data_IF_304011466017
#
_entry.id   IF_304011466017
#
_cell.length_a   1.000
_cell.length_b   1.000
_cell.length_c   1.000
_cell.angle_alpha   90.00
_cell.angle_beta   90.00
_cell.angle_gamma   90.00
#
_symmetry.space_group_name_H-M   'P 1'
#
loop_
_entity.id
_entity.type
_entity.pdbx_description
1 polymer ?
#
# COMPACT_ATOMS: atom_id res chain seq x y z
N UNK A 1 -1.61 5.30 -48.43
CA UNK A 1 -0.44 5.31 -46.93
C UNK A 1 -1.41 6.12 -46.04
N UNK A 2 -1.88 5.08 -45.05
CA UNK A 2 -2.80 5.04 -43.68
C UNK A 2 -1.22 4.81 -42.76
N UNK A 3 -0.88 6.00 -41.61
CA UNK A 3 -0.04 5.99 -41.02
C UNK A 3 -0.88 6.23 -39.62
N UNK A 4 -0.99 5.40 -38.51
CA UNK A 4 -1.23 5.49 -37.10
C UNK A 4 -1.34 6.45 -36.29
N UNK A 5 -1.69 7.62 -36.39
CA UNK A 5 -1.72 8.95 -35.81
C UNK A 5 -2.25 8.71 -34.37
N UNK A 6 -1.17 9.39 -33.51
CA UNK A 6 -1.59 9.75 -31.76
C UNK A 6 -2.24 10.70 -31.81
N UNK A 7 -3.38 10.01 -30.86
CA UNK A 7 -4.67 11.03 -30.04
C UNK A 7 -3.77 12.48 -29.96
N UNK A 8 -4.70 13.43 -30.35
CA UNK A 8 -3.82 14.64 -29.56
C UNK A 8 -3.53 15.09 -28.41
N UNK A 9 -2.38 14.74 -28.13
CA UNK A 9 -1.89 14.85 -26.53
C UNK A 9 -2.69 16.35 -26.02
N UNK A 10 -3.75 16.36 -24.78
CA UNK A 10 -4.28 17.27 -24.32
C UNK A 10 -3.72 17.66 -22.72
N UNK A 11 -2.82 16.97 -22.27
CA UNK A 11 -2.43 16.68 -21.11
C UNK A 11 -1.22 16.16 -21.14
N UNK A 12 0.16 16.61 -20.57
CA UNK A 12 1.83 16.36 -20.42
C UNK A 12 1.49 15.91 -19.47
N UNK A 13 2.12 14.98 -18.83
CA UNK A 13 2.20 14.19 -17.39
C UNK A 13 3.70 14.21 -17.40
N UNK A 14 3.95 14.39 -16.31
CA UNK A 14 5.30 14.86 -15.46
C UNK A 14 5.78 13.90 -14.68
N UNK A 15 6.83 13.13 -13.85
CA UNK A 15 7.53 12.71 -12.86
C UNK A 15 9.14 12.95 -12.87
N UNK A 16 9.40 13.71 -12.05
CA UNK A 16 10.67 14.31 -11.76
C UNK A 16 11.15 15.07 -12.92
N UNK A 17 11.01 15.47 -13.54
CA UNK A 17 10.70 16.63 -14.86
C UNK A 17 10.66 15.80 -16.47
N UNK A 18 10.88 14.33 -16.29
CA UNK A 18 10.74 13.51 -17.37
C UNK A 18 9.36 13.16 -17.96
N UNK A 19 9.16 13.11 -18.86
CA UNK A 19 7.84 12.88 -19.44
C UNK A 19 7.41 11.64 -19.06
N UNK A 20 6.39 11.16 -18.42
CA UNK A 20 5.33 10.42 -17.79
C UNK A 20 3.90 9.94 -18.25
N UNK A 21 3.64 8.92 -18.11
CA UNK A 21 1.93 8.13 -18.41
C UNK A 21 1.80 7.65 -17.56
N UNK A 22 0.66 8.33 -16.88
CA UNK A 22 -0.24 7.86 -15.25
C UNK A 22 -1.12 6.84 -15.60
N UNK A 23 -1.11 5.63 -15.00
CA UNK A 23 -2.23 4.72 -15.17
C UNK A 23 -2.81 4.72 -13.75
N UNK A 24 -4.20 4.74 -13.69
CA UNK A 24 -5.07 5.02 -12.43
C UNK A 24 -5.50 3.80 -12.20
N UNK A 25 -5.47 2.87 -11.05
CA UNK A 25 -5.68 2.01 -11.01
C UNK A 25 -6.83 1.56 -9.91
N UNK A 26 -8.35 1.81 -9.98
CA UNK A 26 -9.18 2.01 -9.01
C UNK A 26 -10.08 0.53 -8.81
N UNK A 27 -9.45 0.24 -7.59
CA UNK A 27 -10.83 -1.03 -6.92
C UNK A 27 -12.08 -1.26 -7.07
N UNK A 28 -12.55 -2.32 -7.50
CA UNK A 28 -13.97 -2.41 -7.73
C UNK A 28 -14.73 -2.94 -6.20
N UNK A 29 -15.72 -1.83 -6.41
CA UNK A 29 -17.02 -2.57 -4.95
C UNK A 29 -16.16 -2.51 -3.34
N UNK A 30 -15.72 -3.89 -3.19
CA UNK A 30 -16.07 -4.47 -1.85
C UNK A 30 -14.21 -4.81 -1.57
N UNK A 31 -13.38 -4.87 -2.99
CA UNK A 31 -12.23 -5.58 -2.96
C UNK A 31 -11.42 -5.24 -1.71
N UNK A 32 -10.65 -6.09 -1.09
CA UNK A 32 -9.32 -5.58 0.00
C UNK A 32 -8.70 -4.30 -1.28
N UNK A 33 -7.85 -3.31 -0.40
CA UNK A 33 -7.14 -2.88 -0.88
C UNK A 33 -5.60 -3.00 -0.94
N UNK A 34 -5.61 -3.83 0.18
CA UNK A 34 -4.24 -4.83 0.51
C UNK A 34 -3.94 -5.69 -0.90
N UNK A 35 -5.21 -6.71 -0.65
CA UNK A 35 -5.20 -7.94 -1.81
C UNK A 35 -5.01 -7.45 -2.98
N UNK A 36 -5.65 -5.78 -3.53
CA UNK A 36 -5.61 -5.49 -5.07
C UNK A 36 -4.20 -4.96 -4.81
N UNK A 37 -4.08 -4.45 -4.34
CA UNK A 37 -2.30 -3.59 -4.39
C UNK A 37 -1.02 -5.13 -4.40
N UNK A 38 -1.46 -5.85 -4.13
CA UNK A 38 -0.61 -7.04 -3.88
C UNK A 38 -0.65 -7.83 -4.82
N UNK A 39 -1.49 -7.95 -5.65
CA UNK A 39 -2.20 -8.72 -6.57
C UNK A 39 -1.09 -8.18 -8.08
N UNK A 40 -1.12 -6.56 -7.49
CA UNK A 40 -0.55 -5.64 -8.81
C UNK A 40 1.04 -5.63 -8.87
N UNK A 41 1.17 -5.65 -7.83
CA UNK A 41 2.75 -5.55 -7.36
C UNK A 41 3.49 -7.35 -7.75
N UNK A 42 2.43 -8.34 -7.91
CA UNK A 42 3.30 -9.48 -7.69
C UNK A 42 3.11 -9.82 -9.58
N UNK A 43 2.44 -9.14 -10.44
CA UNK A 43 2.77 -9.18 -11.89
C UNK A 43 3.32 -7.87 -12.32
N UNK A 44 3.81 -7.01 -11.40
CA UNK A 44 4.38 -5.72 -12.05
C UNK A 44 6.13 -6.51 -12.33
N UNK A 45 7.02 -7.41 -11.60
CA UNK A 45 7.96 -8.14 -12.48
C UNK A 45 7.83 -8.65 -14.26
N UNK A 46 6.41 -9.04 -14.32
CA UNK A 46 6.59 -9.72 -15.80
C UNK A 46 6.29 -8.55 -16.48
N UNK A 47 5.58 -7.25 -16.36
CA UNK A 47 5.00 -6.31 -16.84
C UNK A 47 6.54 -5.33 -16.98
N UNK A 48 7.28 -5.27 -16.12
CA UNK A 48 8.33 -4.61 -16.47
C UNK A 48 9.28 -5.18 -17.25
N UNK A 49 9.39 -6.68 -17.21
CA UNK A 49 9.87 -7.15 -18.30
C UNK A 49 9.89 -7.02 -20.06
N UNK A 50 8.36 -6.50 -20.35
CA UNK A 50 7.59 -6.73 -21.28
C UNK A 50 7.97 -4.77 -21.67
N UNK A 51 9.11 -3.92 -21.00
CA UNK A 51 9.36 -2.55 -21.46
C UNK A 51 10.38 -2.49 -22.02
N UNK A 52 10.19 -1.72 -23.03
CA UNK A 52 11.61 -0.79 -23.78
C UNK A 52 12.43 -1.19 -22.94
N UNK A 53 13.78 -1.04 -23.27
CA UNK A 53 15.31 0.05 -22.75
C UNK A 53 14.83 1.37 -22.20
N UNK A 54 14.91 1.55 -21.33
CA UNK A 54 14.96 2.52 -20.76
C UNK A 54 13.81 3.32 -20.47
N UNK A 55 12.73 2.53 -20.29
CA UNK A 55 11.17 3.13 -19.95
C UNK A 55 11.66 2.33 -18.33
N UNK A 56 11.09 2.89 -17.34
CA UNK A 56 10.64 2.69 -15.63
C UNK A 56 9.21 2.90 -15.59
N UNK A 57 9.21 1.83 -15.11
CA UNK A 57 7.88 1.61 -14.44
C UNK A 57 7.31 1.54 -12.63
N UNK A 58 7.47 2.23 -12.77
CA UNK A 58 7.22 2.78 -10.80
C UNK A 58 5.67 2.77 -10.26
N UNK A 59 5.01 2.12 -9.18
CA UNK A 59 4.21 2.95 -8.31
C UNK A 59 4.33 4.08 -7.69
N UNK A 60 3.51 5.13 -8.14
CA UNK A 60 3.48 6.65 -7.87
C UNK A 60 2.72 6.52 -6.32
N UNK A 61 1.66 5.80 -6.40
CA UNK A 61 0.68 6.05 -5.57
C UNK A 61 -0.13 4.72 -4.85
N UNK A 62 0.06 3.96 -3.64
CA UNK A 62 0.14 3.05 -2.95
C UNK A 62 -0.90 3.44 -1.40
N UNK A 63 -2.31 2.47 -1.54
CA UNK A 63 -3.20 3.30 -0.71
C UNK A 63 -2.73 2.14 -0.04
N UNK A 64 -1.95 1.01 0.07
CA UNK A 64 -2.95 -0.59 1.05
C UNK A 64 -1.06 -0.20 2.46
N UNK A 65 -0.43 0.73 1.85
CA UNK A 65 0.70 1.56 3.04
C UNK A 65 -0.03 1.83 3.93
N UNK A 66 -1.25 2.77 3.73
CA UNK A 66 -1.99 3.54 4.90
C UNK A 66 -2.51 2.73 5.66
N UNK A 67 -3.27 1.47 5.27
CA UNK A 67 -4.11 0.63 5.73
C UNK A 67 -3.36 -0.83 6.56
N UNK A 68 -2.31 -0.57 5.93
CA UNK A 68 -1.07 -1.93 6.70
C UNK A 68 -0.15 -1.59 8.06
N UNK A 69 -0.08 0.30 7.63
CA UNK A 69 0.61 1.28 8.93
C UNK A 69 -0.88 1.40 9.74
N UNK A 70 -2.29 1.25 9.58
CA UNK A 70 -3.03 1.81 10.44
C UNK A 70 -3.39 0.39 11.42
N UNK A 71 -3.46 -0.76 10.91
CA UNK A 71 -3.66 -2.05 11.57
C UNK A 71 -2.28 -2.40 12.47
N UNK A 72 -0.72 -2.02 11.50
CA UNK A 72 0.25 -2.46 12.88
C UNK A 72 0.21 -1.68 14.20
N UNK A 73 -0.08 -0.69 13.57
CA UNK A 73 -0.71 0.72 14.86
C UNK A 73 -1.72 0.53 15.71
N UNK A 74 -2.55 -0.12 15.33
CA UNK A 74 -3.43 -1.17 16.12
C UNK A 74 -3.15 -2.25 16.88
N UNK A 75 -2.47 -3.14 16.75
CA UNK A 75 -1.87 -4.50 17.19
C UNK A 75 -0.79 -3.76 18.00
N UNK A 76 0.31 -2.92 17.85
CA UNK A 76 0.71 -2.07 18.92
C UNK A 76 0.29 -1.41 19.95
N UNK A 77 -0.77 -1.27 19.81
CA UNK A 77 -1.56 -0.38 20.87
C UNK A 77 -2.19 -2.03 22.03
N UNK A 78 -2.99 -2.73 21.14
CA UNK A 78 -3.34 -3.85 21.77
C UNK A 78 -2.41 -4.93 22.79
N UNK A 79 -1.15 -4.46 22.38
CA UNK A 79 -0.36 -5.32 23.03
C UNK A 79 0.46 -4.43 24.26
N UNK A 80 0.41 -3.06 23.85
CA UNK A 80 0.54 -2.28 25.08
C UNK A 80 -0.33 -2.05 26.32
N UNK A 81 -1.42 -1.39 25.86
CA UNK A 81 -2.52 -1.68 26.88
C UNK A 81 -2.71 -3.03 27.52
N UNK A 82 -2.96 -4.17 26.31
CA UNK A 82 -3.04 -5.47 27.16
C UNK A 82 -2.09 -5.96 28.28
N UNK A 83 -0.43 -5.82 28.12
CA UNK A 83 -0.07 -5.60 28.53
C UNK A 83 -0.03 -4.88 29.94
N UNK A 84 -0.40 -3.72 30.14
CA UNK A 84 -0.30 -3.11 31.07
C UNK A 84 -1.81 -3.39 31.98
N UNK A 85 -2.70 -3.73 30.94
CA UNK A 85 -4.05 -4.04 32.28
C UNK A 85 -3.11 -4.91 32.74
N UNK A 86 -2.94 -6.71 31.89
CA UNK A 86 -2.59 -7.79 32.93
C UNK A 86 -1.33 -7.15 33.56
N UNK A 87 -0.66 -6.22 33.67
CA UNK A 87 0.21 -6.08 35.11
C UNK A 87 -0.72 -5.64 36.24
N UNK A 88 -1.31 -4.28 35.89
CA UNK A 88 -2.21 -3.89 36.89
C UNK A 88 -3.21 -5.10 37.38
N UNK A 89 -3.72 -6.11 36.80
CA UNK A 89 -4.55 -7.40 37.12
C UNK A 89 -3.67 -8.01 38.12
N UNK A 90 -2.22 -8.05 38.03
CA UNK A 90 -1.48 -8.92 38.42
C UNK A 90 -0.86 -8.68 39.47
N UNK A 91 -0.53 -7.35 39.59
CA UNK A 91 -0.52 -6.50 40.88
C UNK A 91 -1.75 -6.45 42.14
N UNK A 92 -2.86 -6.51 41.50
CA UNK A 92 -3.89 -6.39 42.65
C UNK A 92 -4.03 -7.84 42.81
N UNK A 93 -4.47 -9.10 42.10
CA UNK A 93 -4.57 -10.19 42.46
C UNK A 93 -3.42 -11.07 42.72
N UNK A 94 -2.74 -10.52 42.43
CA UNK A 94 -1.20 -11.50 42.69
C UNK A 94 -0.80 -10.83 44.15
N UNK A 95 -1.30 -10.25 44.92
CA UNK A 95 -0.81 -9.70 45.78
C UNK A 95 -1.23 -11.07 46.75
N UNK A 96 0.37 -11.81 46.93
CA UNK A 96 0.20 -13.02 47.40
C UNK A 96 0.22 -13.01 49.13
N UNK A 97 -1.49 -12.77 49.36
CA UNK A 97 -1.73 -12.62 50.27
C UNK A 97 -0.97 -12.18 52.01
N UNK A 98 -1.73 -11.44 52.48
CA UNK A 98 -1.69 -10.47 53.61
C UNK A 98 -2.67 -9.93 53.89
N UNK A 99 -3.82 -10.07 54.66
CA UNK A 99 -5.02 -9.87 55.45
C UNK A 99 -6.09 -8.96 54.41
#
# INVERSE_FOLDING_TARGET
>A
NVRDGEAVSTNIARLNGQNAVMVSVLKLGNASTVDVIDGILKKMPEIRSTAPPGMTIEPIFDQSNFVRSAVDGVLKEILLVGGLVALVVLLFLGSWRST
#
